data_IF_914401589602
#
_entry.id   IF_914401589602
#
_cell.length_a   1.000
_cell.length_b   1.000
_cell.length_c   1.000
_cell.angle_alpha   90.00
_cell.angle_beta   90.00
_cell.angle_gamma   90.00
#
_symmetry.space_group_name_H-M   'P 1'
#
loop_
_entity.id
_entity.type
_entity.pdbx_description
1 polymer ?
#
# COMPACT_ATOMS: atom_id res chain seq x y z
N UNK A 1 -13.50 -16.06 18.75
CA UNK A 1 -15.32 -16.03 19.22
C UNK A 1 -14.71 -17.02 20.51
N UNK A 2 -14.10 -17.92 20.48
CA UNK A 2 -14.12 -19.18 21.70
C UNK A 2 -13.07 -19.10 22.85
N UNK A 3 -12.32 -18.24 22.73
CA UNK A 3 -11.07 -17.99 23.22
C UNK A 3 -9.42 -18.64 22.94
N UNK A 4 -9.87 -19.92 22.00
CA UNK A 4 -8.93 -20.60 21.74
C UNK A 4 -7.74 -19.49 20.58
N UNK A 5 -6.53 -20.08 21.66
CA UNK A 5 -5.23 -19.43 21.01
C UNK A 5 -5.43 -20.34 19.48
N UNK A 6 -5.28 -19.35 18.02
CA UNK A 6 -5.17 -19.70 17.01
C UNK A 6 -4.03 -20.12 15.96
N UNK A 7 -2.88 -19.18 15.91
CA UNK A 7 -2.02 -18.91 15.38
C UNK A 7 -0.86 -20.40 15.24
N UNK A 8 -1.27 -21.11 16.46
CA UNK A 8 -0.34 -22.57 15.86
C UNK A 8 -0.68 -23.39 15.21
N UNK A 9 -2.35 -23.30 15.01
CA UNK A 9 -2.31 -24.06 13.48
C UNK A 9 -2.07 -23.49 12.59
N UNK A 10 -1.81 -22.35 12.19
CA UNK A 10 -1.27 -21.85 10.82
C UNK A 10 0.48 -21.60 10.33
N UNK A 11 1.32 -21.44 11.62
CA UNK A 11 2.44 -21.25 11.69
C UNK A 11 2.95 -21.76 12.60
N UNK A 12 4.05 -22.64 13.13
CA UNK A 12 4.72 -22.62 14.31
C UNK A 12 5.91 -21.82 14.61
N UNK A 13 5.73 -20.58 14.41
CA UNK A 13 6.22 -19.56 15.22
C UNK A 13 5.30 -18.55 15.72
N UNK A 14 4.09 -19.16 15.68
CA UNK A 14 2.34 -18.40 15.95
C UNK A 14 2.48 -16.87 15.59
N UNK A 15 2.58 -16.35 16.34
CA UNK A 15 1.95 -14.84 16.75
C UNK A 15 3.43 -14.23 16.21
N UNK A 16 4.44 -14.59 15.96
CA UNK A 16 6.07 -13.97 15.55
C UNK A 16 5.87 -14.06 14.41
N UNK A 17 5.11 -15.59 13.12
CA UNK A 17 4.86 -15.50 12.29
C UNK A 17 5.23 -14.21 11.57
N UNK A 18 5.82 -13.90 10.39
CA UNK A 18 5.78 -12.34 9.21
C UNK A 18 4.17 -12.03 9.19
N UNK A 19 3.90 -10.77 9.38
CA UNK A 19 2.90 -9.84 9.37
C UNK A 19 1.77 -10.34 7.84
N UNK A 20 2.19 -11.12 6.71
CA UNK A 20 1.10 -11.10 6.50
C UNK A 20 0.88 -12.70 6.30
N UNK A 21 1.53 -13.42 7.14
CA UNK A 21 1.14 -14.80 7.68
C UNK A 21 0.00 -14.69 8.30
N UNK A 22 0.18 -14.25 9.26
CA UNK A 22 -0.81 -13.69 10.72
C UNK A 22 -1.85 -12.94 10.40
N UNK A 23 -1.67 -11.99 9.23
CA UNK A 23 -3.17 -11.32 8.97
C UNK A 23 -3.93 -12.21 7.95
N UNK A 24 -3.38 -12.90 7.08
CA UNK A 24 -4.49 -14.42 6.84
C UNK A 24 -4.73 -15.18 7.65
N UNK A 25 -3.78 -15.43 8.46
CA UNK A 25 -4.89 -16.50 9.22
C UNK A 25 -6.01 -15.73 10.10
N UNK A 26 -5.91 -14.73 10.42
CA UNK A 26 -6.83 -13.63 11.34
C UNK A 26 -8.06 -13.84 10.24
N UNK A 27 -7.80 -13.88 9.01
CA UNK A 27 -8.79 -13.50 8.15
C UNK A 27 -9.76 -14.81 8.01
N UNK A 28 -8.59 -15.83 7.50
CA UNK A 28 -9.02 -17.35 7.77
C UNK A 28 -10.11 -17.26 9.23
N UNK A 29 -9.47 -17.16 10.49
CA UNK A 29 -10.58 -17.74 11.56
C UNK A 29 -11.75 -15.96 11.47
N UNK A 30 -11.61 -15.34 10.88
CA UNK A 30 -12.96 -14.12 10.94
C UNK A 30 -13.75 -14.79 9.77
N UNK A 31 -13.27 -15.42 8.61
CA UNK A 31 -14.43 -16.24 7.91
C UNK A 31 -14.71 -17.53 8.40
N UNK A 32 -13.96 -18.58 9.23
CA UNK A 32 -14.07 -19.44 9.66
C UNK A 32 -15.33 -19.64 10.95
N UNK A 33 -15.42 -18.58 11.93
CA UNK A 33 -16.43 -18.33 13.13
C UNK A 33 -17.48 -17.44 12.42
N UNK A 34 -17.44 -16.74 11.22
CA UNK A 34 -18.61 -15.44 11.10
C UNK A 34 -18.22 -14.31 11.64
N UNK A 35 -16.95 -14.03 12.20
CA UNK A 35 -16.79 -12.99 13.20
C UNK A 35 -16.75 -11.62 12.62
N UNK A 36 -16.34 -10.75 12.65
CA UNK A 36 -15.48 -9.01 12.20
C UNK A 36 -14.37 -8.79 12.87
N UNK A 37 -13.66 -9.23 13.61
CA UNK A 37 -12.67 -9.25 14.94
C UNK A 37 -12.16 -10.68 15.07
N UNK A 38 -11.58 -11.11 15.75
CA UNK A 38 -10.28 -11.57 16.82
C UNK A 38 -10.15 -10.94 17.99
N UNK A 39 -9.42 -11.47 19.32
CA UNK A 39 -9.11 -11.32 20.11
C UNK A 39 -7.59 -10.98 20.22
N UNK A 40 -6.70 -9.79 20.48
CA UNK A 40 -5.46 -10.21 21.37
C UNK A 40 -5.48 -10.02 22.56
N UNK A 41 -4.74 -11.36 23.20
CA UNK A 41 -4.93 -11.22 24.74
C UNK A 41 -3.32 -11.08 25.27
N UNK A 42 -3.17 -10.49 26.17
CA UNK A 42 -2.13 -9.26 26.66
C UNK A 42 -2.49 -9.85 28.37
N UNK A 43 -3.32 -10.53 28.82
CA UNK A 43 -3.96 -10.55 30.34
C UNK A 43 -2.33 -11.22 31.12
N UNK A 44 -1.88 -12.04 30.57
CA UNK A 44 -0.93 -12.71 30.88
C UNK A 44 0.57 -12.09 31.55
N UNK A 45 0.54 -11.06 31.14
CA UNK A 45 1.92 -10.09 31.32
C UNK A 45 1.70 -9.02 32.16
N UNK A 46 2.30 -8.99 33.21
CA UNK A 46 2.57 -8.31 34.29
C UNK A 46 1.77 -6.43 33.65
N UNK A 47 1.58 -5.85 34.81
CA UNK A 47 0.24 -4.85 34.32
C UNK A 47 1.51 -3.32 34.61
N UNK A 48 2.30 -3.35 34.96
CA UNK A 48 3.81 -2.32 35.41
C UNK A 48 4.55 -2.72 34.08
N UNK A 49 4.60 -3.42 33.70
CA UNK A 49 5.66 -4.17 32.39
C UNK A 49 4.82 -3.35 31.14
N UNK A 50 3.69 -3.81 31.21
CA UNK A 50 2.51 -2.97 30.51
C UNK A 50 2.37 -1.59 30.26
N UNK A 51 2.48 -0.81 31.37
CA UNK A 51 2.74 0.19 31.37
C UNK A 51 4.01 0.66 30.89
N UNK A 52 5.02 0.38 31.48
CA UNK A 52 6.24 0.97 31.47
C UNK A 52 6.70 0.40 29.78
N UNK A 53 6.58 -0.46 29.05
CA UNK A 53 6.94 -0.92 27.79
C UNK A 53 5.82 -0.05 26.71
N UNK A 54 4.84 0.08 27.12
CA UNK A 54 3.94 0.60 25.79
C UNK A 54 2.73 1.29 26.28
N UNK A 55 3.38 2.58 26.98
CA UNK A 55 2.43 3.55 27.71
C UNK A 55 1.15 4.22 26.98
N UNK A 56 2.02 4.50 25.43
CA UNK A 56 0.98 5.03 24.59
C UNK A 56 -0.72 3.92 24.56
N UNK A 57 -0.22 2.74 24.46
CA UNK A 57 -1.15 1.75 23.84
C UNK A 57 -1.87 1.60 25.10
N UNK A 58 -1.58 1.90 27.04
CA UNK A 58 -2.01 1.72 27.67
C UNK A 58 -3.12 2.84 27.59
N UNK A 59 -2.67 3.93 27.52
CA UNK A 59 -3.04 4.83 27.40
C UNK A 59 -4.24 4.98 26.88
N UNK A 60 -3.86 4.88 25.98
CA UNK A 60 -5.43 5.22 24.79
C UNK A 60 -6.21 4.05 24.90
N UNK A 61 -6.16 2.81 24.98
CA UNK A 61 -7.34 1.14 25.51
C UNK A 61 -7.50 1.90 26.63
N UNK A 62 -7.38 2.38 27.82
CA UNK A 62 -7.91 2.74 28.91
C UNK A 62 -9.12 3.84 28.47
N UNK A 63 -8.29 4.87 27.92
CA UNK A 63 -9.56 6.07 27.30
C UNK A 63 -10.67 5.92 26.50
N UNK A 64 -10.36 4.89 25.75
CA UNK A 64 -11.45 4.04 25.23
C UNK A 64 -12.54 2.96 25.98
N UNK A 65 -11.92 2.57 27.74
CA UNK A 65 -12.70 1.97 28.62
C UNK A 65 -12.22 0.40 28.35
N UNK A 66 -10.58 0.44 27.65
CA UNK A 66 -10.19 -1.30 27.82
C UNK A 66 -9.27 -0.93 28.62
N UNK A 67 -9.25 -2.10 29.28
CA UNK A 67 -8.18 -2.66 30.29
C UNK A 67 -7.10 -3.57 29.45
N UNK A 68 -6.17 -3.06 29.15
CA UNK A 68 -5.08 -3.82 28.32
C UNK A 68 -3.98 -5.40 29.10
N UNK A 69 -4.57 -5.21 30.51
CA UNK A 69 -4.14 -5.90 31.13
C UNK A 69 -5.32 -7.13 31.84
N UNK A 70 -6.14 -6.81 31.67
CA UNK A 70 -7.27 -7.40 32.20
C UNK A 70 -8.49 -7.66 30.99
N UNK A 71 -8.73 -7.03 30.39
CA UNK A 71 -9.28 -7.57 29.10
C UNK A 71 -9.09 -7.91 27.32
N UNK A 72 -9.51 -8.60 26.79
CA UNK A 72 -9.29 -9.46 25.41
C UNK A 72 -9.51 -8.02 24.71
N UNK A 73 -8.48 -7.65 23.77
CA UNK A 73 -8.77 -6.82 22.99
C UNK A 73 -9.11 -6.94 21.69
N UNK A 74 -10.51 -6.65 21.03
CA UNK A 74 -10.89 -6.75 19.81
C UNK A 74 -9.49 -5.94 18.37
N UNK A 75 -9.35 -7.09 18.01
CA UNK A 75 -8.24 -6.62 16.87
C UNK A 75 -8.78 -7.56 15.51
N UNK A 76 -8.70 -6.51 14.06
CA UNK A 76 -8.84 -6.86 12.70
C UNK A 76 -7.92 -6.22 12.14
N UNK A 77 -7.32 -6.74 10.75
CA UNK A 77 -6.39 -6.31 10.04
C UNK A 77 -6.83 -5.20 9.20
N UNK A 78 -5.56 -4.25 9.18
CA UNK A 78 -5.97 -2.74 8.40
C UNK A 78 -4.93 -2.93 7.26
N UNK A 79 -5.27 -2.24 6.38
CA UNK A 79 -4.26 -1.17 5.52
C UNK A 79 -3.27 -0.16 5.77
N UNK A 80 -2.10 -0.61 6.36
CA UNK A 80 -1.39 -0.38 6.77
C UNK A 80 0.19 1.04 5.94
N UNK A 81 0.25 -0.03 4.59
CA UNK A 81 1.64 0.66 4.10
C UNK A 81 1.30 0.50 2.29
N UNK A 82 2.03 1.25 1.48
CA UNK A 82 1.97 1.08 0.42
C UNK A 82 3.34 0.76 0.02
N UNK A 83 3.73 -0.85 -0.20
CA UNK A 83 4.90 -0.51 -1.22
C UNK A 83 5.72 -0.65 -2.55
N UNK A 84 4.19 -0.21 -3.63
CA UNK A 84 4.02 0.44 -5.05
C UNK A 84 4.01 1.78 -4.55
N UNK A 85 4.41 2.49 -5.77
CA UNK A 85 4.37 3.65 -6.23
C UNK A 85 5.06 4.45 -7.15
N UNK A 86 5.67 5.55 -7.60
CA UNK A 86 6.50 6.11 -8.44
C UNK A 86 7.61 5.41 -8.58
N UNK A 87 7.87 4.64 -9.96
CA UNK A 87 8.97 4.28 -10.11
C UNK A 87 10.52 5.09 -9.78
N UNK A 88 11.24 5.28 -8.67
CA UNK A 88 12.35 6.17 -9.32
C UNK A 88 13.57 4.75 -8.84
N UNK A 89 14.60 6.06 -9.27
CA UNK A 89 16.40 5.35 -8.90
C UNK A 89 16.21 5.66 -7.82
N UNK A 90 17.81 5.50 -6.98
CA UNK A 90 18.28 5.31 -5.70
C UNK A 90 18.42 6.71 -5.42
N UNK A 91 17.96 7.97 -6.28
CA UNK A 91 18.71 9.40 -5.94
C UNK A 91 17.17 9.94 -6.16
N UNK A 92 15.86 9.09 -6.30
CA UNK A 92 14.42 9.77 -6.05
C UNK A 92 14.21 10.04 -7.15
N UNK A 93 15.08 10.45 -8.85
CA UNK A 93 14.83 10.05 -10.39
C UNK A 93 13.59 9.84 -10.48
N UNK A 94 12.43 10.06 -11.02
CA UNK A 94 11.18 8.88 -12.15
C UNK A 94 11.98 8.77 -13.25
N UNK A 95 10.92 8.12 -14.17
CA UNK A 95 11.22 8.05 -15.79
C UNK A 95 11.00 9.19 -16.07
N UNK A 96 10.22 10.10 -15.30
CA UNK A 96 10.25 11.67 -15.96
C UNK A 96 11.09 12.90 -15.72
N UNK A 97 12.25 12.89 -16.89
CA UNK A 97 13.03 14.17 -16.76
C UNK A 97 12.91 15.47 -15.62
N UNK A 98 13.30 15.68 -14.58
CA UNK A 98 12.95 17.15 -13.63
C UNK A 98 11.89 16.49 -12.77
N UNK A 99 11.22 15.61 -12.52
CA UNK A 99 10.14 15.04 -11.96
C UNK A 99 11.17 14.02 -10.82
N UNK A 100 11.43 14.43 -9.27
CA UNK A 100 11.75 13.45 -8.27
C UNK A 100 10.34 12.93 -7.50
N UNK A 101 10.53 11.77 -6.46
CA UNK A 101 9.74 11.40 -5.56
C UNK A 101 10.77 10.62 -4.42
N UNK A 102 10.17 11.02 -3.33
CA UNK A 102 10.32 10.07 -1.91
C UNK A 102 9.68 9.53 -0.99
N UNK A 103 10.25 8.57 -0.09
CA UNK A 103 9.20 8.11 0.68
C UNK A 103 8.02 7.13 0.40
N UNK A 104 6.93 7.03 1.16
CA UNK A 104 6.43 5.97 0.51
C UNK A 104 5.04 5.84 -0.74
N UNK A 105 5.52 7.19 -1.54
CA UNK A 105 4.88 7.30 -2.65
C UNK A 105 5.59 6.93 -3.79
N UNK A 106 6.81 6.35 -3.67
CA UNK A 106 7.63 5.46 -4.43
C UNK A 106 7.76 4.04 -4.47
N UNK A 107 8.12 3.61 -5.30
CA UNK A 107 8.87 1.75 -5.48
C UNK A 107 10.18 1.93 -6.04
N UNK A 108 11.05 2.29 -4.80
CA UNK A 108 12.43 2.09 -4.92
C UNK A 108 13.04 0.83 -4.81
N UNK A 109 12.11 -0.23 -4.88
CA UNK A 109 12.54 -1.28 -4.55
C UNK A 109 13.23 -2.15 -3.07
N UNK A 110 13.30 -1.07 -2.53
CA UNK A 110 14.01 -1.50 -1.28
C UNK A 110 12.85 -2.18 -0.10
N UNK A 111 11.02 -2.41 -0.64
CA UNK A 111 10.64 -3.46 0.41
C UNK A 111 10.14 -4.62 0.00
N UNK A 112 10.57 -4.32 -1.35
CA UNK A 112 9.87 -5.73 -1.94
C UNK A 112 8.83 -6.07 -1.84
N UNK A 113 8.18 -7.32 -1.73
CA UNK A 113 6.59 -7.33 -2.15
C UNK A 113 6.43 -7.73 -0.83
N UNK A 114 6.74 -7.59 0.31
CA UNK A 114 6.97 -6.86 1.93
C UNK A 114 7.93 -6.66 2.58
N UNK A 115 7.10 -5.26 3.31
CA UNK A 115 7.94 -4.03 3.99
C UNK A 115 8.28 -4.65 5.37
N UNK A 116 9.68 -4.73 5.91
CA UNK A 116 10.19 -4.79 7.17
C UNK A 116 9.53 -3.56 8.21
N UNK A 117 9.48 -4.10 9.74
CA UNK A 117 8.78 -3.16 10.26
C UNK A 117 10.41 -2.15 10.55
N UNK A 118 9.54 -1.35 10.98
CA UNK A 118 10.68 0.40 10.99
C UNK A 118 11.37 0.76 9.90
N UNK A 119 11.35 0.45 8.86
CA UNK A 119 11.77 0.73 7.89
C UNK A 119 11.42 2.17 6.97
N UNK A 120 10.22 2.18 7.36
CA UNK A 120 9.49 3.68 6.34
C UNK A 120 9.69 4.86 6.56
N UNK A 121 9.80 5.45 7.93
CA UNK A 121 10.59 6.25 8.46
C UNK A 121 12.25 6.43 7.87
N UNK A 122 12.46 5.32 7.92
CA UNK A 122 13.82 5.92 7.64
C UNK A 122 14.34 5.81 6.03
N UNK A 123 13.22 5.56 5.04
CA UNK A 123 13.24 5.49 3.84
C UNK A 123 12.73 6.99 3.79
N UNK A 124 11.99 7.63 4.42
CA UNK A 124 11.62 9.12 3.69
C UNK A 124 12.84 10.08 4.45
N UNK A 125 13.78 9.82 5.06
CA UNK A 125 14.35 10.39 5.72
C UNK A 125 15.72 10.08 4.15
N UNK A 126 16.12 8.88 4.27
CA UNK A 126 17.43 8.56 3.35
C UNK A 126 16.90 9.20 1.70
N UNK A 127 15.99 8.69 1.41
CA UNK A 127 15.44 9.12 -0.17
C UNK A 127 14.92 10.19 -0.16
N UNK A 128 14.51 10.94 1.13
CA UNK A 128 13.92 12.52 0.84
C UNK A 128 15.48 13.28 0.71
N UNK A 129 16.37 13.23 1.64
CA UNK A 129 17.70 13.56 1.46
C UNK A 129 18.22 13.84 0.46
N UNK A 130 18.89 12.38 -0.54
CA UNK A 130 19.37 12.00 -1.63
C UNK A 130 18.36 12.99 -2.95
N UNK A 131 17.05 12.66 -2.80
CA UNK A 131 16.11 13.28 -3.76
C UNK A 131 16.29 14.80 -4.24
N UNK A 132 16.42 16.01 -2.53
CA UNK A 132 16.80 16.69 -2.64
C UNK A 132 17.90 17.30 -2.93
N UNK A 133 19.55 16.25 -3.10
CA UNK A 133 20.72 16.65 -3.22
C UNK A 133 20.44 16.31 -5.09
N UNK A 134 19.51 15.83 -5.61
CA UNK A 134 19.73 15.27 -6.74
C UNK A 134 19.01 16.27 -7.59
N UNK A 135 17.72 16.60 -7.05
CA UNK A 135 16.95 17.67 -7.94
C UNK A 135 18.12 19.06 -7.73
N UNK A 136 18.63 18.94 -6.14
CA UNK A 136 19.82 20.44 -6.47
C UNK A 136 20.67 20.49 -7.92
N UNK A 137 21.86 19.30 -7.52
CA UNK A 137 22.66 19.34 -8.67
C UNK A 137 21.87 18.78 -10.42
N UNK A 138 20.79 18.09 -10.41
CA UNK A 138 20.42 18.33 -12.12
C UNK A 138 19.66 19.88 -12.42
N UNK A 139 18.79 20.32 -11.12
CA UNK A 139 18.30 21.80 -11.70
C UNK A 139 19.62 22.94 -12.26
N UNK A 140 20.53 22.33 -12.01
CA UNK A 140 21.71 23.28 -12.60
C UNK A 140 22.22 23.32 -14.27
N UNK A 141 21.49 22.17 -14.58
CA UNK A 141 22.04 21.73 -15.72
C UNK A 141 20.31 21.60 -17.16
N UNK A 142 19.39 22.16 -16.52
CA UNK A 142 18.04 22.08 -16.92
C UNK A 142 18.16 23.52 -17.97
N UNK A 143 18.18 23.11 -19.19
CA UNK A 143 17.48 24.27 -20.07
C UNK A 143 15.99 23.97 -19.99
N UNK A 144 15.36 24.79 -19.23
CA UNK A 144 13.71 24.63 -19.42
C UNK A 144 13.17 25.49 -20.58
N UNK A 145 12.87 24.59 -21.96
CA UNK A 145 12.33 25.55 -22.80
C UNK A 145 10.99 25.65 -22.20
N UNK A 146 10.53 26.72 -22.42
CA UNK A 146 9.27 27.33 -21.33
C UNK A 146 8.43 26.66 -22.39
N UNK A 147 7.00 25.36 -21.98
CA UNK A 147 6.53 24.80 -22.68
C UNK A 147 5.77 25.82 -23.69
N UNK A 148 5.91 25.62 -25.27
CA UNK A 148 5.52 26.00 -26.19
C UNK A 148 3.88 26.67 -26.24
N UNK A 149 3.26 25.82 -25.54
CA UNK A 149 1.82 25.19 -25.43
C UNK A 149 0.95 26.31 -24.84
N UNK A 150 -0.13 26.23 -25.58
CA UNK A 150 -1.37 27.75 -25.32
C UNK A 150 -2.44 26.15 -24.60
N UNK A 151 -1.80 24.83 -25.03
CA UNK A 151 -2.57 23.92 -23.88
C UNK A 151 -2.26 23.81 -22.82
N UNK A 152 -1.01 24.14 -22.50
CA UNK A 152 -0.74 23.86 -20.32
C UNK A 152 -2.01 25.05 -20.18
N UNK A 153 -3.15 24.68 -20.06
CA UNK A 153 -3.90 25.29 -19.26
C UNK A 153 -3.69 25.39 -17.56
N UNK A 154 -2.95 26.62 -17.08
CA UNK A 154 -3.49 26.16 -15.48
C UNK A 154 -4.43 25.59 -15.41
N UNK A 155 -4.11 23.79 -14.81
CA UNK A 155 -5.15 23.37 -13.99
C UNK A 155 -5.39 24.05 -12.63
N UNK A 156 -6.39 25.00 -12.41
CA UNK A 156 -6.53 25.37 -11.63
C UNK A 156 -6.82 24.40 -10.03
N UNK A 157 -6.13 24.05 -9.31
CA UNK A 157 -6.04 23.38 -8.49
C UNK A 157 -7.22 24.46 -7.32
N UNK A 158 -8.02 24.41 -7.82
CA UNK A 158 -9.22 24.19 -6.73
C UNK A 158 -8.44 23.75 -5.28
N UNK A 159 -7.75 24.24 -4.53
CA UNK A 159 -7.45 23.90 -3.44
C UNK A 159 -8.43 23.44 -2.21
N UNK A 160 -9.63 24.60 -2.35
CA UNK A 160 -10.60 24.64 -1.20
C UNK A 160 -11.54 23.26 -1.38
N UNK A 161 -11.50 23.30 -2.68
CA UNK A 161 -12.66 21.72 -3.20
C UNK A 161 -12.26 21.06 -3.83
N UNK A 162 -11.46 21.54 -4.69
CA UNK A 162 -10.77 20.26 -5.79
C UNK A 162 -10.45 18.98 -4.98
N UNK A 163 -9.67 19.02 -3.75
CA UNK A 163 -8.58 18.33 -2.96
C UNK A 163 -9.61 17.56 -2.36
N UNK A 164 -10.88 17.58 -2.25
CA UNK A 164 -12.09 16.29 -1.91
C UNK A 164 -12.54 15.68 -2.32
N UNK A 165 -12.21 14.06 -1.76
CA UNK A 165 -12.74 13.04 -2.52
C UNK A 165 -14.23 12.79 -1.88
N UNK A 166 -15.18 12.69 -2.61
CA UNK A 166 -16.67 12.48 -2.55
C UNK A 166 -16.63 11.65 -1.87
N UNK A 167 -17.50 11.64 -0.50
CA UNK A 167 -17.74 10.38 -0.05
C UNK A 167 -18.78 9.82 -0.18
N UNK A 168 -19.57 9.29 -1.03
CA UNK A 168 -20.04 8.46 -1.94
C UNK A 168 -18.85 7.71 -2.37
N UNK A 169 -17.85 8.23 -3.31
CA UNK A 169 -17.39 7.71 -4.21
C UNK A 169 -16.02 6.87 -3.12
N UNK A 170 -15.52 7.86 -2.05
CA UNK A 170 -14.85 7.09 -1.31
C UNK A 170 -15.13 5.84 -0.32
N UNK A 171 -16.61 5.83 0.34
CA UNK A 171 -17.27 4.85 0.74
C UNK A 171 -17.20 3.63 -0.29
N UNK A 172 -17.51 3.43 -1.63
CA UNK A 172 -17.86 2.95 -2.09
C UNK A 172 -16.30 1.92 -3.19
N UNK A 173 -15.79 2.89 -3.40
CA UNK A 173 -13.80 2.50 -3.61
C UNK A 173 -13.12 1.60 -2.54
N UNK A 174 -13.63 2.22 -0.82
CA UNK A 174 -12.88 1.60 -0.09
C UNK A 174 -13.60 0.07 -0.09
N UNK A 175 -15.13 0.41 -0.06
CA UNK A 175 -15.93 -0.91 -0.23
C UNK A 175 -15.48 -2.30 -1.08
N UNK A 176 -15.38 -2.11 -2.04
CA UNK A 176 -14.83 -3.02 -3.09
C UNK A 176 -13.45 -3.14 -3.00
N UNK A 177 -12.17 -2.23 -2.63
CA UNK A 177 -11.09 -2.37 -2.10
C UNK A 177 -10.93 -3.53 -1.17
N UNK A 178 -11.41 -3.30 0.28
CA UNK A 178 -11.64 -4.26 0.99
C UNK A 178 -12.49 -5.86 0.45
N UNK A 179 -13.25 -5.64 -0.31
CA UNK A 179 -14.00 -6.83 0.20
C UNK A 179 -13.58 -7.86 -1.43
N UNK A 180 -12.41 -6.99 -2.25
CA UNK A 180 -12.18 -7.58 -3.25
C UNK A 180 -10.82 -7.69 -3.66
N UNK A 181 -9.73 -6.42 -3.32
CA UNK A 181 -8.67 -6.37 -3.44
C UNK A 181 -7.63 -6.32 -1.78
N UNK A 182 -8.43 -7.10 -0.88
CA UNK A 182 -8.04 -7.04 0.32
C UNK A 182 -6.83 -8.39 0.47
N UNK A 183 -6.87 -9.02 1.54
CA UNK A 183 -5.63 -9.58 2.02
C UNK A 183 -5.82 -10.98 1.35
N UNK A 184 -6.69 -11.49 0.53
CA UNK A 184 -6.80 -12.87 -0.05
C UNK A 184 -8.06 -12.17 -1.28
N UNK A 185 -7.18 -12.92 -2.48
CA UNK A 185 -7.75 -12.29 -3.68
C UNK A 185 -7.80 -13.69 -4.48
N UNK A 186 -8.41 -13.25 -5.73
CA UNK A 186 -8.86 -14.32 -6.51
C UNK A 186 -8.70 -13.57 -8.03
N UNK A 187 -9.02 -14.32 -9.28
CA UNK A 187 -9.31 -13.77 -10.65
C UNK A 187 -10.00 -13.13 -10.70
N UNK A 188 -11.44 -13.81 -10.01
CA UNK A 188 -13.02 -13.23 -10.34
C UNK A 188 -13.23 -12.25 -9.74
N UNK A 189 -13.07 -12.15 -8.70
CA UNK A 189 -13.32 -11.20 -7.33
C UNK A 189 -12.74 -9.90 -7.85
N UNK A 190 -10.75 -10.11 -8.77
CA UNK A 190 -10.27 -8.84 -8.81
C UNK A 190 -10.88 -8.12 -10.68
N UNK A 191 -11.31 -8.98 -11.57
CA UNK A 191 -11.86 -8.87 -12.59
C UNK A 191 -12.73 -7.82 -12.29
N UNK A 192 -13.90 -8.33 -11.29
CA UNK A 192 -15.24 -7.60 -10.83
C UNK A 192 -14.69 -6.90 -10.16
N UNK A 193 -13.76 -6.38 -9.32
CA UNK A 193 -13.77 -5.09 -8.98
C UNK A 193 -12.72 -3.88 -10.34
N UNK A 194 -12.45 -4.62 -11.10
CA UNK A 194 -11.95 -3.47 -12.02
C UNK A 194 -12.68 -3.03 -13.02
N UNK A 195 -13.97 -3.70 -12.87
CA UNK A 195 -15.09 -3.21 -13.85
C UNK A 195 -15.70 -2.08 -13.12
N UNK A 196 -16.13 -2.76 -11.56
CA UNK A 196 -16.89 -1.77 -10.88
C UNK A 196 -15.64 -0.13 -10.91
N UNK A 197 -14.55 -0.01 -10.86
CA UNK A 197 -13.68 1.01 -10.98
C UNK A 197 -14.00 1.77 -12.17
N UNK A 198 -14.34 0.78 -13.55
CA UNK A 198 -14.34 1.14 -14.81
C UNK A 198 -15.35 2.25 -14.82
N UNK A 199 -16.78 1.89 -14.01
CA UNK A 199 -18.04 2.49 -14.02
C UNK A 199 -17.51 3.65 -13.20
N UNK A 200 -17.34 3.67 -12.31
CA UNK A 200 -16.87 4.65 -11.19
C UNK A 200 -16.07 5.77 -12.39
N UNK A 201 -15.21 5.74 -13.29
CA UNK A 201 -14.65 6.35 -13.43
C UNK A 201 -15.52 7.08 -15.06
N UNK A 202 -16.25 6.25 -15.25
CA UNK A 202 -17.50 7.28 -16.49
C UNK A 202 -18.33 8.42 -15.85
N UNK A 203 -18.25 8.35 -14.33
CA UNK A 203 -19.00 9.46 -13.83
C UNK A 203 -18.18 10.69 -14.27
N UNK A 204 -19.37 12.01 -13.38
CA UNK A 204 -18.36 13.55 -13.74
C UNK A 204 -17.82 13.48 -11.98
N UNK A 205 -16.93 12.97 -12.28
CA UNK A 205 -15.57 13.51 -10.78
C UNK A 205 -14.71 14.35 -10.63
N UNK A 206 -14.43 14.94 -9.64
CA UNK A 206 -13.64 15.46 -9.15
C UNK A 206 -12.26 15.41 -9.62
N UNK A 207 -11.06 16.10 -9.77
CA UNK A 207 -10.08 15.33 -9.46
C UNK A 207 -9.30 14.61 -8.69
N UNK A 208 -9.57 14.93 -7.81
CA UNK A 208 -9.58 13.55 -6.56
C UNK A 208 -10.17 12.75 -6.16
N UNK A 209 -11.22 12.95 -6.88
CA UNK A 209 -11.82 11.46 -6.91
C UNK A 209 -11.60 10.44 -7.87
N UNK A 210 -11.51 11.79 -9.12
CA UNK A 210 -10.89 10.34 -10.03
C UNK A 210 -9.79 9.90 -9.82
N UNK A 211 -8.72 10.70 -8.99
CA UNK A 211 -7.35 9.99 -8.81
C UNK A 211 -7.69 8.74 -7.77
N UNK A 212 -8.36 9.39 -6.80
CA UNK A 212 -8.88 8.09 -5.76
C UNK A 212 -9.19 6.66 -6.52
N UNK A 213 -9.90 6.44 -7.67
CA UNK A 213 -10.68 5.77 -8.51
C UNK A 213 -9.42 5.12 -9.07
N UNK A 214 -8.49 6.28 -9.81
CA UNK A 214 -7.67 5.47 -10.57
C UNK A 214 -6.23 4.88 -9.97
N UNK A 215 -5.96 5.29 -8.48
CA UNK A 215 -5.03 4.39 -7.92
C UNK A 215 -5.59 3.12 -7.31
N UNK A 216 -6.93 2.99 -7.15
CA UNK A 216 -7.36 1.82 -6.62
C UNK A 216 -7.52 0.78 -7.86
N UNK A 217 -7.98 0.85 -8.83
CA UNK A 217 -7.72 0.41 -10.35
C UNK A 217 -6.39 0.09 -10.44
N UNK A 218 -5.52 0.82 -10.40
CA UNK A 218 -4.02 0.06 -11.05
C UNK A 218 -3.45 -0.95 -9.70
N UNK A 219 -4.08 -0.36 -8.14
CA UNK A 219 -3.42 -1.44 -7.39
C UNK A 219 -4.43 -3.06 -7.72
N UNK A 220 -5.57 -3.05 -8.49
CA UNK A 220 -6.49 -4.07 -8.83
C UNK A 220 -6.05 -4.50 -10.05
N UNK A 221 -5.24 -3.84 -10.96
CA UNK A 221 -4.74 -4.73 -11.83
C UNK A 221 -3.68 -5.17 -12.29
N UNK A 222 -2.37 -4.67 -11.15
CA UNK A 222 -1.20 -5.33 -10.93
C UNK A 222 -1.78 -6.71 -10.01
N UNK A 223 -2.37 -6.37 -9.13
CA UNK A 223 -2.57 -7.45 -8.37
C UNK A 223 -3.47 -8.63 -9.46
N UNK A 224 -4.29 -8.17 -10.25
CA UNK A 224 -4.53 -9.16 -11.39
C UNK A 224 -4.08 -9.85 -12.34
N UNK A 225 -2.93 -9.18 -12.90
CA UNK A 225 -1.70 -9.62 -13.75
C UNK A 225 -0.73 -10.34 -12.92
N UNK A 226 -0.77 -10.44 -11.47
CA UNK A 226 0.25 -11.09 -10.81
C UNK A 226 -0.16 -12.50 -10.08
N UNK A 227 0.03 -13.62 -11.14
CA UNK A 227 -0.51 -14.91 -11.07
C UNK A 227 0.35 -15.53 -10.32
N UNK A 228 1.05 -15.22 -9.05
CA UNK A 228 1.69 -16.13 -8.16
C UNK A 228 0.55 -15.20 -6.52
N UNK A 229 1.76 -15.71 -5.39
CA UNK A 229 1.48 -15.66 -3.75
C UNK A 229 2.86 -15.01 -3.74
N UNK A 230 3.24 -14.07 -3.27
CA UNK A 230 4.34 -13.02 -2.84
C UNK A 230 4.13 -12.29 -1.44
N UNK A 231 4.59 -12.41 -0.46
CA UNK A 231 4.46 -11.32 0.55
C UNK A 231 3.02 -10.77 0.86
N UNK A 232 2.53 -9.41 0.69
CA UNK A 232 1.66 -8.65 1.32
C UNK A 232 0.92 -8.89 -0.33
N UNK A 233 1.22 -9.88 -1.27
CA UNK A 233 -0.10 -10.01 -2.66
C UNK A 233 -0.30 -11.19 -2.58
N UNK A 234 -1.29 -12.31 -1.94
CA UNK A 234 -2.10 -13.55 -1.74
C UNK A 234 -3.48 -13.52 -2.95
N UNK A 235 -2.42 -14.73 -3.52
CA UNK A 235 -3.63 -15.01 -4.76
C UNK A 235 -4.43 -16.34 -4.46
N UNK A 236 -5.61 -16.78 -4.64
CA UNK A 236 -5.81 -18.21 -3.58
C UNK A 236 -5.72 -19.25 -4.85
N UNK A 237 -6.05 -18.96 -6.25
CA UNK A 237 -6.04 -19.34 -6.79
C UNK A 237 -4.49 -19.81 -8.00
N UNK A 238 -3.81 -18.79 -7.32
CA UNK A 238 -2.10 -18.88 -7.31
C UNK A 238 -1.21 -18.95 -6.23
N UNK A 239 -1.59 -20.08 -5.66
CA UNK A 239 -1.18 -19.75 -3.93
C UNK A 239 0.82 -20.02 -3.68
N UNK A 240 1.16 -20.83 -5.15
CA UNK A 240 2.48 -20.71 -4.53
C UNK A 240 3.36 -19.26 -5.07
N UNK A 241 4.53 -19.31 -4.70
CA UNK A 241 5.49 -18.32 -6.04
C UNK A 241 5.75 -18.62 -6.93
N UNK A 242 6.26 -18.06 -8.10
CA UNK A 242 6.18 -18.56 -9.16
C UNK A 242 7.91 -17.55 -9.68
N UNK A 243 8.76 -18.46 -10.14
CA UNK A 243 10.21 -17.74 -10.55
C UNK A 243 9.94 -16.51 -11.98
N UNK A 244 8.96 -16.94 -12.66
CA UNK A 244 8.68 -15.91 -13.50
C UNK A 244 8.19 -13.96 -13.69
N UNK A 245 7.43 -14.25 -11.70
CA UNK A 245 7.20 -13.31 -11.44
C UNK A 245 8.36 -12.53 -10.21
N UNK A 246 9.57 -12.93 -10.19
CA UNK A 246 10.93 -12.16 -9.80
C UNK A 246 11.23 -10.93 -10.30
N UNK A 247 10.12 -9.90 -10.26
CA UNK A 247 10.13 -8.70 -11.42
C UNK A 247 9.08 -7.51 -10.53
N UNK A 248 9.41 -6.26 -10.95
CA UNK A 248 8.43 -5.76 -10.49
C UNK A 248 7.53 -5.57 -11.71
N UNK A 249 5.85 -5.31 -11.03
CA UNK A 249 5.23 -5.02 -12.04
C UNK A 249 5.19 -3.41 -12.35
N UNK A 250 5.32 -3.14 -14.08
CA UNK A 250 5.59 -1.87 -14.51
C UNK A 250 3.98 -1.51 -15.29
N UNK A 251 3.15 0.02 -14.62
CA UNK A 251 2.00 0.41 -15.19
C UNK A 251 2.30 1.52 -15.97
N UNK A 252 1.62 2.33 -17.20
CA UNK A 252 2.42 3.12 -18.00
C UNK A 252 0.65 3.37 -19.00
N UNK A 253 0.57 4.74 -19.16
CA UNK A 253 -0.82 4.79 -19.78
C UNK A 253 -0.16 4.51 -21.17
N UNK A 254 -1.78 3.67 -21.91
CA UNK A 254 -1.49 3.18 -23.27
C UNK A 254 -0.82 1.99 -23.63
N UNK A 255 -0.16 1.45 -21.87
CA UNK A 255 0.57 0.05 -22.47
C UNK A 255 -0.13 -0.86 -21.34
N UNK A 256 0.34 -2.34 -22.27
CA UNK A 256 -0.11 -3.46 -21.01
C UNK A 256 1.32 -3.50 -20.23
N UNK A 257 0.31 -4.01 -19.34
CA UNK A 257 1.42 -4.18 -17.80
C UNK A 257 2.65 -5.33 -18.17
N UNK A 258 3.81 -5.10 -17.63
CA UNK A 258 5.04 -6.13 -17.83
C UNK A 258 5.37 -6.17 -16.31
N UNK A 259 6.63 -6.60 -16.75
CA UNK A 259 7.57 -7.10 -15.48
C UNK A 259 8.89 -6.80 -15.94
N UNK A 260 9.34 -5.87 -15.32
CA UNK A 260 11.20 -5.60 -14.96
C UNK A 260 11.52 -5.74 -13.71
N UNK A 261 12.88 -6.47 -13.93
CA UNK A 261 13.89 -7.15 -13.15
C UNK A 261 14.72 -6.13 -12.26
N UNK A 262 15.04 -4.89 -13.29
CA UNK A 262 15.62 -3.79 -12.96
C UNK A 262 14.40 -2.74 -12.08
N UNK A 263 14.76 -2.32 -11.13
CA UNK A 263 14.22 -1.43 -10.25
C UNK A 263 14.28 0.45 -10.92
N UNK A 264 15.52 0.86 -11.29
CA UNK A 264 16.24 1.75 -11.52
C UNK A 264 15.80 2.25 -12.62
N UNK A 265 15.09 2.88 -13.07
CA UNK A 265 14.52 3.67 -14.19
C UNK A 265 15.90 4.28 -15.57
N UNK A 266 16.06 3.51 -16.12
CA UNK A 266 17.34 4.04 -17.33
C UNK A 266 17.07 5.55 -17.52
N UNK A 267 17.46 6.35 -17.00
CA UNK A 267 17.25 7.89 -16.68
C UNK A 267 18.51 8.17 -17.97
N UNK A 268 18.14 8.68 -18.98
CA UNK A 268 18.93 9.24 -20.12
C UNK A 268 19.25 10.58 -19.25
N UNK A 269 19.98 10.88 -18.91
CA UNK A 269 20.69 12.04 -18.42
C UNK A 269 21.26 12.43 -19.95
N UNK A 270 20.74 13.13 -21.01
CA UNK A 270 21.49 12.97 -22.19
C UNK A 270 22.63 14.32 -22.02
N UNK A 271 23.44 13.65 -21.17
CA UNK A 271 24.86 14.26 -21.44
C UNK A 271 25.52 15.01 -22.51
N UNK A 272 25.04 16.22 -22.72
CA UNK A 272 25.63 17.07 -23.71
C UNK A 272 26.55 17.44 -23.38
#
# INVERSE_FOLDING_TARGET
>A
KYGERFMPRYDERAELAPRDIVARSIVAEMRRTGTRTVFLDMTALDEDFLKHRFPKIYETCKFYGLDIAKDMLPVSPASHYCMGGIRTDLWGRSTLPGLYAAGEVTCTGVHGANRLASNSLLEGLVFGARAGSAAAADSLKAQVSSPKSQDARPVALDLEHGTQISTAVKKRVKRIMWERVGILRDKESLKRAIKEFDQIATGNLSTSSRNFVTLARLVATSALWREESRGGHFRNDFPEQDDKFKVHSIQEIGSPIYGSEKISPSVQIKNQ
#
